data_IF_328805830210
#
_entry.id   IF_328805830210
#
_cell.length_a   1.000
_cell.length_b   1.000
_cell.length_c   1.000
_cell.angle_alpha   90.00
_cell.angle_beta   90.00
_cell.angle_gamma   90.00
#
_symmetry.space_group_name_H-M   'P 1'
#
loop_
_entity.id
_entity.type
_entity.pdbx_description
1 polymer ?
#
# COMPACT_ATOMS: atom_id res chain seq x y z
N UNK A 1 -18.22 6.58 2.08
CA UNK A 1 -17.93 7.79 1.49
C UNK A 1 -17.05 9.49 1.59
N UNK A 2 -17.89 10.02 2.61
CA UNK A 2 -17.14 11.33 3.08
C UNK A 2 -16.13 11.40 3.45
N UNK A 3 -15.81 9.94 5.02
CA UNK A 3 -14.33 10.07 5.41
C UNK A 3 -13.38 9.59 4.44
N UNK A 4 -13.64 9.06 3.01
CA UNK A 4 -12.33 8.82 2.09
C UNK A 4 -12.21 9.67 1.37
N UNK A 5 -13.02 10.67 0.90
CA UNK A 5 -12.92 12.06 0.53
C UNK A 5 -12.24 13.18 1.32
N UNK A 6 -12.36 13.19 2.63
CA UNK A 6 -12.03 14.10 3.92
C UNK A 6 -10.40 13.55 3.63
N UNK A 7 -10.27 11.91 3.72
CA UNK A 7 -8.91 11.41 4.07
C UNK A 7 -8.03 12.03 3.28
N UNK A 8 -8.39 11.85 1.41
CA UNK A 8 -7.70 11.78 0.45
C UNK A 8 -7.16 13.83 0.52
N UNK A 9 -8.09 14.50 1.09
CA UNK A 9 -7.59 15.95 1.34
C UNK A 9 -6.74 16.22 2.17
N UNK A 10 -6.84 15.78 3.35
CA UNK A 10 -5.74 15.60 4.40
C UNK A 10 -4.31 15.26 3.82
N UNK A 11 -4.08 14.00 3.04
CA UNK A 11 -3.04 13.52 2.68
C UNK A 11 -2.39 14.42 1.25
N UNK A 12 -3.21 14.77 0.58
CA UNK A 12 -2.89 15.59 -0.34
C UNK A 12 -2.38 16.99 0.12
N UNK A 13 -3.14 17.51 0.60
CA UNK A 13 -2.08 18.72 2.03
C UNK A 13 -1.11 18.09 2.28
N UNK A 14 -0.98 17.49 3.14
CA UNK A 14 -0.11 17.31 4.15
C UNK A 14 1.27 16.60 2.95
N UNK A 15 1.25 16.11 1.92
CA UNK A 15 2.32 15.40 1.30
C UNK A 15 2.54 17.11 -0.01
N UNK A 16 1.98 18.09 0.35
CA UNK A 16 2.12 18.51 -1.03
C UNK A 16 3.32 19.63 -0.59
N UNK A 17 4.63 19.75 -0.99
CA UNK A 17 5.96 20.74 -0.90
C UNK A 17 5.66 22.00 -0.76
N UNK A 18 4.63 22.19 -1.25
CA UNK A 18 4.58 24.31 -1.17
C UNK A 18 3.61 24.13 0.32
N UNK A 19 3.70 23.45 0.93
CA UNK A 19 2.95 23.59 2.48
C UNK A 19 3.80 24.21 3.36
N UNK A 20 3.61 25.98 3.02
CA UNK A 20 3.90 27.09 3.83
C UNK A 20 3.65 26.78 5.40
N UNK A 21 4.21 25.56 6.13
CA UNK A 21 3.49 25.54 7.74
C UNK A 21 4.50 26.13 8.09
N UNK A 22 3.66 27.86 8.58
CA UNK A 22 4.23 29.04 9.35
C UNK A 22 4.85 28.32 10.45
N UNK A 23 4.88 27.19 11.35
CA UNK A 23 5.11 26.67 11.95
C UNK A 23 6.45 25.36 11.54
N UNK A 24 7.68 26.36 11.48
CA UNK A 24 8.67 25.12 11.07
C UNK A 24 9.45 24.76 12.01
N UNK A 25 8.53 23.25 12.49
CA UNK A 25 8.83 22.15 13.61
C UNK A 25 9.98 21.39 12.88
N UNK A 26 9.77 21.09 11.51
CA UNK A 26 10.82 20.55 10.47
C UNK A 26 11.36 21.10 9.22
N UNK A 27 12.67 20.87 9.26
CA UNK A 27 13.62 21.18 8.02
C UNK A 27 12.62 21.12 6.65
N UNK A 28 13.21 22.20 6.01
CA UNK A 28 12.95 22.38 4.08
C UNK A 28 12.88 20.91 3.64
N UNK A 29 12.32 20.33 3.06
CA UNK A 29 11.92 19.19 2.30
C UNK A 29 13.45 19.05 1.03
N UNK A 30 14.10 18.05 1.18
CA UNK A 30 15.23 18.20 0.59
C UNK A 30 15.38 16.84 -0.49
N UNK A 31 15.75 16.73 -1.70
CA UNK A 31 15.70 15.84 -2.81
C UNK A 31 16.83 14.84 -2.20
N UNK A 32 16.04 13.34 -2.19
CA UNK A 32 16.38 12.12 -1.91
C UNK A 32 15.93 11.30 -2.95
N UNK A 33 16.60 10.68 -2.89
CA UNK A 33 15.98 9.15 -4.43
C UNK A 33 15.53 7.98 -3.24
N UNK A 34 14.21 7.51 -4.15
CA UNK A 34 13.66 6.45 -2.89
C UNK A 34 14.69 5.40 -2.48
N UNK A 35 15.72 5.07 -3.04
CA UNK A 35 16.84 3.64 -2.97
C UNK A 35 17.26 4.12 -1.69
N UNK A 36 17.45 5.53 -1.47
CA UNK A 36 17.80 5.56 -0.27
C UNK A 36 17.03 5.54 1.50
N UNK A 37 15.69 4.98 1.02
CA UNK A 37 14.83 5.02 2.01
C UNK A 37 14.04 3.35 1.82
N UNK A 38 14.62 2.42 0.98
CA UNK A 38 14.10 1.08 0.62
C UNK A 38 15.15 0.34 0.32
N UNK A 39 14.72 -0.71 0.73
CA UNK A 39 16.24 -2.57 0.85
C UNK A 39 15.14 -3.21 -0.07
N UNK A 40 15.56 -3.64 -1.44
CA UNK A 40 14.91 -4.33 -2.21
C UNK A 40 15.01 -6.01 -1.43
N UNK A 41 13.84 -6.88 -1.67
CA UNK A 41 13.17 -8.34 -0.88
C UNK A 41 13.35 -9.11 -1.34
N UNK A 42 14.28 -10.40 -1.44
CA UNK A 42 14.07 -11.06 -2.81
C UNK A 42 13.88 -12.55 -2.08
N UNK A 43 13.32 -12.62 -1.00
CA UNK A 43 13.15 -14.20 -0.22
C UNK A 43 11.91 -14.24 -0.93
N UNK A 44 12.23 -15.85 -1.10
CA UNK A 44 11.26 -17.04 -2.34
C UNK A 44 10.59 -17.81 -1.04
N UNK A 45 8.95 -18.06 -1.36
CA UNK A 45 8.43 -18.75 -0.32
C UNK A 45 7.74 -19.49 -1.10
N UNK A 46 7.19 -20.58 -0.12
CA UNK A 46 5.82 -21.94 -0.96
C UNK A 46 4.48 -21.49 -0.65
N UNK A 47 3.55 -21.50 -0.93
CA UNK A 47 2.10 -21.21 -0.56
C UNK A 47 1.87 -22.19 0.59
N UNK A 48 1.64 -21.72 1.68
CA UNK A 48 1.56 -22.59 2.87
C UNK A 48 0.42 -22.36 3.98
N UNK A 49 0.10 -23.47 4.99
CA UNK A 49 -0.46 -23.08 5.96
C UNK A 49 0.10 -22.04 7.01
N UNK A 50 1.41 -21.26 7.07
CA UNK A 50 2.36 -20.40 7.50
C UNK A 50 2.91 -19.03 7.19
N UNK A 51 2.75 -19.34 5.25
CA UNK A 51 2.80 -18.16 4.04
C UNK A 51 1.87 -18.59 3.22
N UNK A 52 0.30 -17.76 3.47
CA UNK A 52 -0.37 -18.20 2.83
C UNK A 52 -0.90 -17.10 1.28
N UNK A 53 -1.25 -17.77 0.00
CA UNK A 53 -1.05 -16.52 -0.50
C UNK A 53 -2.33 -15.54 -0.71
N UNK A 54 -1.83 -14.33 -0.73
CA UNK A 54 -2.91 -13.18 -0.96
C UNK A 54 -2.67 -12.55 -2.41
N UNK A 55 -3.57 -11.56 -2.49
CA UNK A 55 -3.78 -10.77 -3.56
C UNK A 55 -3.45 -9.27 -3.14
N UNK A 56 -3.07 -8.49 -4.38
CA UNK A 56 -2.64 -7.00 -3.89
C UNK A 56 -3.41 -6.54 -5.08
N UNK A 57 -4.78 -5.64 -4.47
CA UNK A 57 -5.02 -4.76 -5.17
C UNK A 57 -4.84 -3.65 -5.06
N UNK A 58 -5.54 -2.69 -5.87
CA UNK A 58 -4.92 -1.35 -5.49
C UNK A 58 -6.68 -0.50 -4.85
N UNK A 59 -7.21 -1.20 -4.99
CA UNK A 59 -8.54 -0.68 -3.71
C UNK A 59 -8.03 -1.19 -2.29
N UNK A 60 -7.76 -2.25 -2.32
CA UNK A 60 -7.56 -3.03 -0.97
C UNK A 60 -6.03 -3.14 -0.43
N UNK A 61 -5.07 -2.90 -1.16
CA UNK A 61 -3.53 -3.15 -0.81
C UNK A 61 -3.74 -5.13 -0.83
N UNK A 62 -3.10 -4.90 0.27
CA UNK A 62 -2.49 -6.75 0.13
C UNK A 62 -3.64 -7.41 1.52
N UNK A 63 -4.44 -8.13 0.85
CA UNK A 63 -5.55 -9.02 1.22
C UNK A 63 -5.26 -10.38 1.40
N UNK A 64 -5.70 -11.14 2.15
CA UNK A 64 -6.51 -12.62 2.00
C UNK A 64 -6.96 -12.88 0.77
N UNK A 65 -6.79 -13.96 0.13
CA UNK A 65 -7.45 -14.67 -0.99
C UNK A 65 -8.71 -15.42 -0.64
N UNK A 66 -9.67 -14.69 -1.28
CA UNK A 66 -11.24 -15.31 -0.81
C UNK A 66 -11.14 -16.31 -1.90
N UNK A 67 -11.55 -17.77 -0.99
CA UNK A 67 -12.14 -19.06 -1.62
C UNK A 67 -12.56 -19.04 -3.32
N UNK A 68 -13.40 -17.64 -3.52
CA UNK A 68 -13.60 -17.57 -4.71
C UNK A 68 -12.64 -17.40 -5.92
N UNK A 69 -11.31 -17.47 -5.79
CA UNK A 69 -10.15 -17.11 -6.36
C UNK A 69 -9.00 -18.69 -6.34
N UNK A 70 -9.76 -19.41 -5.40
CA UNK A 70 -8.83 -20.72 -5.52
C UNK A 70 -9.43 -21.40 -6.63
N UNK A 71 -8.91 -20.96 -7.92
CA UNK A 71 -8.62 -21.55 -8.82
C UNK A 71 -7.45 -22.80 -8.76
N UNK A 72 -7.69 -23.76 -8.44
CA UNK A 72 -7.17 -24.93 -7.85
C UNK A 72 -5.99 -24.99 -9.52
N UNK A 73 -5.98 -24.85 -10.79
CA UNK A 73 -5.68 -25.16 -11.67
C UNK A 73 -4.83 -23.96 -12.03
N UNK A 74 -4.64 -22.31 -11.68
CA UNK A 74 -3.79 -21.37 -11.41
C UNK A 74 -2.75 -21.67 -10.25
N UNK A 75 -2.46 -22.41 -9.45
CA UNK A 75 -1.70 -22.60 -8.31
C UNK A 75 -0.61 -23.41 -8.99
N UNK A 76 -0.17 -22.82 -10.40
CA UNK A 76 0.74 -24.28 -10.86
C UNK A 76 1.62 -25.11 -10.05
N UNK A 77 2.04 -25.98 -9.64
CA UNK A 77 2.91 -27.05 -9.72
C UNK A 77 4.10 -26.45 -8.36
N UNK A 78 4.09 -27.16 -7.42
CA UNK A 78 5.03 -27.29 -6.49
C UNK A 78 6.68 -26.69 -6.79
N UNK A 79 6.99 -25.24 -6.49
CA UNK A 79 7.57 -24.80 -6.46
C UNK A 79 7.64 -23.25 -5.70
N UNK A 80 9.01 -22.87 -4.97
CA UNK A 80 9.02 -21.68 -4.57
C UNK A 80 9.04 -20.77 -5.74
N UNK A 81 7.90 -20.41 -6.50
CA UNK A 81 7.85 -19.70 -7.29
C UNK A 81 7.23 -18.00 -6.94
N UNK A 82 6.70 -17.86 -5.40
CA UNK A 82 6.29 -17.09 -4.85
C UNK A 82 7.21 -15.84 -4.00
N UNK A 83 6.92 -14.88 -3.82
CA UNK A 83 8.05 -14.08 -2.67
C UNK A 83 7.19 -14.12 -1.54
N UNK A 84 7.63 -14.09 -0.55
CA UNK A 84 7.69 -13.59 0.81
C UNK A 84 7.03 -12.14 1.26
N UNK A 85 6.46 -11.68 1.89
CA UNK A 85 6.08 -10.51 2.14
C UNK A 85 5.89 -10.41 3.90
N UNK A 86 7.15 -10.53 4.38
CA UNK A 86 6.59 -10.07 6.16
C UNK A 86 5.94 -9.11 6.34
N UNK A 87 5.28 -8.50 7.71
CA UNK A 87 4.68 -7.73 8.09
C UNK A 87 5.87 -6.34 8.06
N UNK A 88 4.54 -5.25 7.64
CA UNK A 88 5.33 -4.24 7.10
C UNK A 88 6.18 -3.77 5.88
N UNK A 89 6.35 -5.12 4.98
CA UNK A 89 7.28 -4.71 4.06
C UNK A 89 6.07 -4.71 2.59
N UNK A 90 6.47 -3.75 1.62
CA UNK A 90 5.66 -3.77 0.52
C UNK A 90 5.81 -4.48 -0.89
N UNK A 91 4.98 -4.87 -1.13
CA UNK A 91 5.00 -5.05 -2.61
C UNK A 91 4.41 -4.63 -3.31
N UNK A 92 4.65 -4.44 -4.94
CA UNK A 92 3.82 -3.69 -5.89
C UNK A 92 3.84 -4.61 -6.82
N UNK A 93 3.34 -4.25 -8.12
CA UNK A 93 3.19 -4.92 -8.94
C UNK A 93 3.34 -4.00 -10.30
N UNK A 94 4.83 -4.41 -10.83
CA UNK A 94 4.97 -3.61 -11.87
C UNK A 94 4.55 -3.09 -12.94
N UNK A 95 3.64 -3.91 -13.49
CA UNK A 95 2.24 -3.49 -14.35
C UNK A 95 1.81 -2.70 -13.63
N UNK A 96 0.74 -2.19 -12.51
CA UNK A 96 0.18 -1.88 -12.24
C UNK A 96 0.40 -0.62 -11.37
N UNK A 97 1.25 -0.56 -11.52
CA UNK A 97 2.05 0.72 -10.05
C UNK A 97 2.02 1.79 -10.39
N UNK A 98 1.47 2.06 -12.23
CA UNK A 98 1.01 3.33 -12.33
C UNK A 98 -0.71 3.36 -11.42
N UNK A 99 -1.11 2.65 -11.94
CA UNK A 99 -2.44 2.59 -11.00
C UNK A 99 -2.16 2.09 -9.83
N UNK A 100 -1.17 2.30 -8.95
CA UNK A 100 -1.33 2.24 -7.43
C UNK A 100 -1.72 1.17 -6.90
N UNK A 101 -1.20 -0.04 -7.20
CA UNK A 101 -0.91 -1.59 -6.94
C UNK A 101 0.58 -1.63 -6.03
N UNK A 102 0.57 -0.79 -4.79
CA UNK A 102 1.73 -1.04 -3.86
C UNK A 102 1.08 -0.68 -2.73
N UNK A 103 0.94 -1.60 -1.74
CA UNK A 103 0.93 -1.59 -0.74
C UNK A 103 1.84 -2.34 0.89
N UNK A 104 1.99 -2.19 1.58
CA UNK A 104 2.79 -2.94 2.76
C UNK A 104 1.97 -3.63 3.32
N UNK A 105 2.19 -5.40 3.68
CA UNK A 105 1.59 -6.19 3.95
C UNK A 105 1.16 -5.62 6.08
N UNK A 106 -0.25 -5.42 6.20
CA UNK A 106 -0.81 -5.24 7.68
C UNK A 106 -1.56 -6.20 8.17
N UNK A 107 -1.29 -7.45 7.18
CA UNK A 107 -1.75 -8.62 8.08
C UNK A 107 -1.45 -9.28 9.29
N UNK A 108 -0.15 -8.66 9.77
CA UNK A 108 0.47 -9.61 10.66
C UNK A 108 0.71 -10.81 10.83
N UNK A 109 1.06 -11.22 9.50
CA UNK A 109 2.06 -12.41 9.63
C UNK A 109 2.75 -12.63 8.07
N UNK A 110 3.74 -13.34 7.99
CA UNK A 110 4.50 -13.21 6.30
C UNK A 110 3.53 -14.13 5.56
N UNK A 111 3.53 -12.99 3.93
CA UNK A 111 2.37 -13.98 2.86
C UNK A 111 2.81 -13.90 1.96
N UNK A 112 2.20 -14.80 0.65
CA UNK A 112 3.06 -15.23 -0.07
C UNK A 112 2.43 -14.46 -1.35
N UNK A 113 3.52 -13.64 -2.13
CA UNK A 113 2.65 -13.06 -3.26
C UNK A 113 3.36 -13.79 -4.67
N UNK A 114 2.79 -12.85 -5.63
CA UNK A 114 3.40 -13.48 -6.81
C UNK A 114 4.71 -13.34 -7.23
N UNK A 115 5.48 -14.33 -7.62
CA UNK A 115 6.86 -13.81 -8.08
C UNK A 115 7.51 -13.02 -8.99
N UNK A 116 6.39 -12.05 -9.50
CA UNK A 116 6.67 -11.26 -10.53
C UNK A 116 6.53 -9.76 -9.97
N UNK A 117 5.93 -9.86 -8.53
CA UNK A 117 5.71 -8.50 -7.80
C UNK A 117 7.52 -8.20 -7.42
N UNK A 118 7.51 -6.95 -7.03
CA UNK A 118 8.64 -6.31 -6.64
C UNK A 118 8.37 -6.06 -5.05
N UNK A 119 9.35 -6.63 -4.00
CA UNK A 119 9.22 -6.71 -2.82
C UNK A 119 10.13 -5.57 -2.33
N UNK A 120 9.81 -5.31 -1.14
CA UNK A 120 10.89 -3.99 -0.27
C UNK A 120 10.58 -4.00 1.16
N UNK A 121 11.50 -3.50 1.90
CA UNK A 121 11.51 -3.01 2.83
C UNK A 121 11.44 -1.47 3.07
N UNK A 122 11.20 -1.18 3.95
CA UNK A 122 11.74 0.41 4.16
C UNK A 122 12.73 0.62 5.69
N UNK A 123 13.71 1.19 5.61
CA UNK A 123 14.90 1.26 6.28
C UNK A 123 14.28 1.81 7.44
N UNK A 124 13.27 2.78 7.62
CA UNK A 124 12.46 3.10 9.09
C UNK A 124 11.27 2.60 9.05
N UNK A 125 10.93 1.65 10.20
CA UNK A 125 9.72 0.56 9.75
C UNK A 125 8.75 1.75 10.52
N UNK A 126 8.98 2.71 11.12
CA UNK A 126 7.72 3.85 11.74
C UNK A 126 7.50 4.64 10.57
N UNK A 127 8.04 4.66 9.33
CA UNK A 127 7.27 5.33 8.32
C UNK A 127 6.67 4.69 7.58
N UNK A 128 6.30 3.65 8.01
CA UNK A 128 5.46 2.87 6.91
C UNK A 128 4.14 3.84 5.90
N UNK A 129 3.40 3.87 7.53
CA UNK A 129 2.22 4.61 6.84
C UNK A 129 2.17 5.95 6.37
N UNK A 130 3.49 6.55 6.09
CA UNK A 130 3.64 7.95 5.28
C UNK A 130 4.17 7.28 3.71
N UNK A 131 4.90 6.08 3.46
CA UNK A 131 5.68 5.60 2.41
C UNK A 131 3.88 5.07 1.57
N UNK A 132 3.59 4.24 2.71
CA UNK A 132 1.72 4.21 1.78
C UNK A 132 1.48 4.95 1.21
N UNK A 133 0.68 6.39 1.98
CA UNK A 133 -0.12 7.35 1.15
C UNK A 133 0.95 7.95 0.21
N UNK A 134 2.15 8.30 0.46
CA UNK A 134 3.13 8.78 -0.35
C UNK A 134 3.26 8.19 -2.00
N UNK A 135 3.67 6.55 -1.83
CA UNK A 135 3.98 5.97 -3.04
C UNK A 135 2.68 5.77 -3.52
N UNK A 136 1.39 5.81 -3.12
CA UNK A 136 0.54 5.67 -4.00
C UNK A 136 -0.25 7.17 -4.46
N UNK A 137 0.73 8.58 -4.00
CA UNK A 137 0.12 9.81 -4.31
C UNK A 137 0.09 10.10 -5.71
N UNK A 138 -1.24 11.22 -6.36
CA UNK A 138 -1.09 11.27 -7.31
C UNK A 138 -0.28 11.60 -8.39
N UNK A 139 0.64 12.24 -7.67
CA UNK A 139 2.16 12.65 -8.14
C UNK A 139 2.81 11.57 -8.53
N UNK A 140 3.02 10.38 -7.44
CA UNK A 140 3.65 9.12 -8.17
C UNK A 140 3.09 8.67 -9.20
N UNK A 141 2.01 8.75 -9.10
CA UNK A 141 1.60 7.59 -9.74
C UNK A 141 1.63 8.22 -11.54
N UNK A 142 1.53 9.11 -11.87
CA UNK A 142 2.04 9.84 -12.90
C UNK A 142 3.04 9.71 -13.22
N UNK A 143 4.26 9.59 -12.30
CA UNK A 143 5.77 9.40 -12.70
C UNK A 143 5.99 8.08 -13.06
N UNK A 144 5.05 6.95 -12.56
CA UNK A 144 4.90 5.81 -12.52
C UNK A 144 4.64 5.30 -14.20
N UNK A 145 4.09 6.37 -14.51
CA UNK A 145 3.22 6.06 -16.14
C UNK A 145 4.27 6.85 -16.83
N UNK A 146 5.54 7.69 -16.78
CA UNK A 146 5.69 8.32 -17.33
C UNK A 146 7.00 7.24 -17.38
N UNK A 147 7.78 6.67 -16.56
CA UNK A 147 8.91 5.61 -16.40
C UNK A 147 8.94 4.34 -16.73
N UNK A 148 7.67 4.02 -16.75
CA UNK A 148 7.36 2.66 -17.25
C UNK A 148 7.82 2.06 -18.29
N UNK A 149 8.38 1.45 -19.07
CA UNK A 149 8.97 0.79 -19.81
C UNK A 149 8.36 -0.48 -20.54
N UNK A 150 8.18 -0.93 -21.84
CA UNK A 150 7.87 -1.95 -22.13
C UNK A 150 7.07 -1.90 -23.68
N UNK A 151 7.28 -2.39 -25.16
CA UNK A 151 6.91 -2.05 -26.55
C UNK A 151 5.73 -2.16 -26.92
N UNK A 152 4.38 -2.70 -25.80
CA UNK A 152 3.42 -2.45 -25.68
C UNK A 152 2.65 -1.93 -24.39
N UNK A 153 1.57 -1.15 -24.84
CA UNK A 153 1.42 -0.56 -24.10
C UNK A 153 0.40 -1.19 -22.01
N UNK A 154 -0.04 -2.40 -22.97
CA UNK A 154 -0.56 -2.97 -21.72
C UNK A 154 0.88 -4.38 -21.41
N UNK A 155 1.94 -4.16 -21.70
CA UNK A 155 3.08 -4.53 -21.04
C UNK A 155 4.16 -3.75 -20.22
N UNK A 156 4.01 -2.57 -20.50
CA UNK A 156 4.40 -1.41 -19.71
C UNK A 156 4.83 -1.93 -18.01
N UNK A 157 6.07 -1.66 -17.88
CA UNK A 157 6.82 -2.46 -16.48
C UNK A 157 7.47 -1.30 -15.47
N UNK A 158 7.12 -0.86 -14.41
CA UNK A 158 7.93 -0.11 -13.16
C UNK A 158 9.12 -1.49 -12.99
N UNK A 159 10.37 -1.17 -13.44
CA UNK A 159 11.54 -2.01 -12.80
C UNK A 159 11.50 -1.29 -11.43
N UNK A 160 12.34 -2.56 -10.54
CA UNK A 160 12.68 -1.73 -9.32
C UNK A 160 14.22 -1.02 -9.71
N UNK A 161 14.70 -1.01 -10.50
CA UNK A 161 15.85 -0.39 -10.80
C UNK A 161 15.75 1.00 -11.12
N UNK A 162 14.56 0.96 -11.84
CA UNK A 162 13.98 2.31 -12.31
C UNK A 162 13.24 3.00 -10.60
N UNK A 163 12.28 2.40 -9.90
CA UNK A 163 12.02 2.96 -9.03
C UNK A 163 12.44 3.56 -7.76
N UNK A 164 13.70 2.94 -7.55
CA UNK A 164 14.99 3.52 -6.34
C UNK A 164 15.44 4.56 -7.08
N UNK A 165 15.40 4.71 -8.13
CA UNK A 165 15.80 5.95 -8.99
C UNK A 165 15.25 6.98 -8.89
N UNK A 166 13.84 7.10 -8.43
CA UNK A 166 13.13 8.37 -8.62
C UNK A 166 13.89 9.02 -7.26
N UNK A 167 14.21 10.51 -7.64
CA UNK A 167 14.09 11.19 -7.12
C UNK A 167 12.96 12.28 -6.85
N UNK A 168 12.76 13.27 -5.47
CA UNK A 168 12.12 13.84 -4.85
C UNK A 168 12.50 14.72 -3.93
N UNK A 169 11.54 15.79 -3.74
CA UNK A 169 11.65 16.30 -2.67
C UNK A 169 10.55 16.06 -1.65
N UNK A 170 11.53 15.23 -0.23
CA UNK A 170 10.88 14.66 0.81
C UNK A 170 11.05 15.11 1.89
N UNK A 171 10.06 15.27 3.03
CA UNK A 171 10.37 15.41 4.58
C UNK A 171 11.42 14.51 5.07
N UNK A 172 12.17 15.21 6.11
CA UNK A 172 13.06 14.30 7.48
C UNK A 172 12.39 13.30 7.43
N UNK A 173 13.42 12.42 7.74
CA UNK A 173 12.55 11.04 8.70
C UNK A 173 11.74 11.39 9.38
N UNK A 174 12.29 12.46 10.74
CA UNK A 174 11.13 12.99 11.59
C UNK A 174 9.60 13.33 11.27
N UNK A 175 9.84 14.26 10.07
CA UNK A 175 8.59 14.75 9.50
C UNK A 175 7.87 13.26 8.88
N UNK A 176 8.51 12.11 8.36
CA UNK A 176 8.22 11.39 8.17
C UNK A 176 7.19 10.41 9.23
N UNK A 177 8.23 10.28 10.31
CA UNK A 177 7.43 9.49 11.86
C UNK A 177 6.11 10.30 11.96
N UNK A 178 6.14 11.74 12.11
CA UNK A 178 5.55 12.61 12.75
C UNK A 178 3.99 12.35 11.48
N UNK A 179 4.11 12.22 10.30
CA UNK A 179 3.22 12.06 9.04
C UNK A 179 2.77 10.00 9.10
N UNK A 180 3.71 9.57 9.08
CA UNK A 180 3.36 8.43 9.39
C UNK A 180 1.76 8.23 10.58
N UNK A 181 2.50 8.58 12.09
CA UNK A 181 1.43 8.53 12.72
C UNK A 181 0.28 9.13 12.62
N UNK A 182 0.22 10.08 12.18
CA UNK A 182 -0.83 11.04 11.75
C UNK A 182 -1.79 9.99 10.75
N UNK A 183 -1.12 9.74 9.44
CA UNK A 183 -1.91 9.06 8.53
C UNK A 183 -2.34 7.69 9.17
N UNK A 184 -1.77 6.64 10.33
CA UNK A 184 -2.24 5.53 10.74
C UNK A 184 -3.29 5.95 11.34
N UNK A 185 -3.31 7.45 12.16
CA UNK A 185 -4.42 7.42 13.66
C UNK A 185 -5.77 8.00 12.25
N UNK A 186 -5.71 8.21 11.53
CA UNK A 186 -6.61 8.27 10.70
C UNK A 186 -7.39 7.16 9.80
N UNK A 187 -6.47 6.72 9.42
CA UNK A 187 -6.39 4.95 8.70
C UNK A 187 -7.80 4.36 9.78
N UNK A 188 -7.11 4.01 11.11
CA UNK A 188 -7.89 3.57 12.16
C UNK A 188 -9.19 4.26 12.47
N UNK A 189 -9.24 5.65 12.71
CA UNK A 189 -10.77 5.99 12.30
C UNK A 189 -11.82 5.97 11.76
N UNK A 190 -11.55 5.89 10.51
CA UNK A 190 -12.24 5.36 9.15
C UNK A 190 -12.45 3.75 9.45
N UNK A 191 -11.22 3.01 9.74
CA UNK A 191 -11.77 1.32 10.02
C UNK A 191 -12.29 1.30 11.19
N UNK A 192 -12.83 2.43 12.27
CA UNK A 192 -13.77 2.09 13.18
C UNK A 192 -14.95 2.64 13.03
N UNK A 193 -15.13 3.62 12.08
CA UNK A 193 -16.09 4.55 11.81
C UNK A 193 -17.23 3.33 10.58
N UNK A 194 -16.31 2.68 9.73
CA UNK A 194 -16.94 1.73 8.85
C UNK A 194 -17.87 0.73 9.46
N UNK A 195 -16.61 0.27 10.80
CA UNK A 195 -17.16 -1.01 11.33
C UNK A 195 -18.57 -0.82 12.30
N UNK A 196 -18.32 0.33 12.61
CA UNK A 196 -19.81 0.76 13.71
C UNK A 196 -20.82 0.94 12.52
N UNK A 197 -20.96 1.52 10.99
CA UNK A 197 -21.60 1.82 10.46
C UNK A 197 -22.22 0.29 10.27
N UNK A 198 -21.12 -0.34 9.92
CA UNK A 198 -21.90 -1.94 9.60
C UNK A 198 -22.52 -2.94 10.61
N UNK A 199 -22.20 -2.33 12.14
CA UNK A 199 -23.16 -2.64 12.86
C UNK A 199 -24.17 -2.20 13.56
N UNK A 200 -24.32 -0.76 13.16
CA UNK A 200 -25.79 -0.12 13.08
C UNK A 200 -26.71 -0.85 11.85
N UNK A 201 -26.13 -1.15 10.30
CA UNK A 201 -26.97 -1.66 9.83
C UNK A 201 -27.53 -3.06 10.01
N UNK A 202 -26.53 -3.91 10.43
CA UNK A 202 -27.25 -5.44 11.13
C UNK A 202 -28.20 -4.84 12.03
N UNK A 203 -27.62 -4.47 12.94
CA UNK A 203 -29.13 -4.24 14.00
C UNK A 203 -30.17 -3.60 13.50
N UNK A 204 -30.08 -2.51 12.60
CA UNK A 204 -31.47 -2.24 11.56
C UNK A 204 -32.25 -2.78 11.50
N UNK A 205 -31.84 -3.92 10.60
CA UNK A 205 -31.91 -5.21 9.94
C UNK A 205 -32.29 -6.32 10.74
N UNK A 206 -32.32 -6.55 11.82
CA UNK A 206 -32.30 -7.46 12.90
C UNK A 206 -33.91 -6.90 13.52
N UNK A 207 -34.16 -5.73 13.50
CA UNK A 207 -35.24 -5.30 14.37
C UNK A 207 -36.00 -4.82 13.40
N UNK A 208 -35.93 -4.47 12.31
CA UNK A 208 -36.94 -5.11 10.55
C UNK A 208 -37.45 -6.09 10.82
N UNK A 209 -36.44 -7.31 10.89
CA UNK A 209 -37.27 -8.44 10.70
C UNK A 209 -38.31 -8.89 11.88
N UNK A 210 -37.77 -8.53 13.30
CA UNK A 210 -38.77 -8.33 14.34
C UNK A 210 -40.29 -7.48 14.41
N UNK A 211 -40.18 -6.91 13.66
CA UNK A 211 -41.22 -6.01 13.43
C UNK A 211 -42.00 -5.96 12.79
N UNK A 212 -41.95 -7.02 11.59
CA UNK A 212 -42.65 -7.53 10.29
C UNK A 212 -43.12 -9.21 10.45
N UNK A 213 -42.36 -9.51 11.56
CA UNK A 213 -43.27 -10.94 11.97
C UNK A 213 -44.47 -11.14 13.03
#
# INVERSE_FOLDING_TARGET
MLCQKYKRGVIQHALSPERKINNSRFPKWQTSCLGDYFTEETIRTSNSKSTPLVSLTVEDGITPKTERYYREFLVTKDGDNYKAVKPGWFAYNPMNAHLGAIAPNHLGYTAAVSGYYNIFSVNEEDTIYFWEEYLTSYPMLIHYKLIATGSLIEKQRVHYSQFVKICRCLPSVEEQRYLSKMFAAINAKIANAETMQRQLEKMRFSLMQQLFI
#
